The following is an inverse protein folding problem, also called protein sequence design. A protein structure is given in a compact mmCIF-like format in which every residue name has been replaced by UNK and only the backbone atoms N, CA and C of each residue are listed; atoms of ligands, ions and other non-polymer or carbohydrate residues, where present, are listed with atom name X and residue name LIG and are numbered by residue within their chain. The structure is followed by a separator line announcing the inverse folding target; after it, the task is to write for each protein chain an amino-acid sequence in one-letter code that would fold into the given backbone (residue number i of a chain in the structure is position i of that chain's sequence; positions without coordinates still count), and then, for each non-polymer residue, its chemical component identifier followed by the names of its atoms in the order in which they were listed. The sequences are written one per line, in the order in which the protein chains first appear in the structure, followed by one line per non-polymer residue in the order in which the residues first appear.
data_IF_291598780818
#
_entry.id   IF_291598780818
#
_cell.length_a   1.000
_cell.length_b   1.000
_cell.length_c   1.000
_cell.angle_alpha   90.00
_cell.angle_beta   90.00
_cell.angle_gamma   90.00
#
_symmetry.space_group_name_H-M   'P 1'
#
loop_
_entity.id
_entity.type
_entity.pdbx_description
1 polymer ?
#
# COMPACT_ATOMS: atom_id res chain seq x y z
N UNK A 1 -13.36 36.82 42.73
CA UNK A 1 -11.87 36.94 43.15
C UNK A 1 -11.02 36.23 42.64
N UNK A 2 -10.61 36.53 41.36
CA UNK A 2 -9.15 36.97 41.26
C UNK A 2 -8.17 36.14 41.31
N UNK A 3 -7.74 35.84 39.40
CA UNK A 3 -7.02 36.91 38.81
C UNK A 3 -5.25 36.79 39.87
N UNK A 4 -4.66 36.40 39.13
CA UNK A 4 -3.13 36.69 38.55
C UNK A 4 -2.13 35.47 38.53
N UNK A 5 -1.43 35.50 37.30
CA UNK A 5 -0.46 35.86 36.09
C UNK A 5 0.45 35.44 36.82
N UNK A 6 1.70 35.02 35.93
CA UNK A 6 3.06 34.84 36.06
C UNK A 6 3.51 33.58 35.92
N UNK A 7 4.31 33.35 34.97
CA UNK A 7 5.41 33.83 34.11
C UNK A 7 5.36 33.06 32.70
N UNK A 8 5.57 33.03 31.59
CA UNK A 8 6.00 33.10 30.43
C UNK A 8 7.77 32.57 30.47
N UNK A 9 7.97 31.85 30.32
CA UNK A 9 9.86 31.63 30.51
C UNK A 9 9.33 30.68 28.44
N UNK A 10 9.88 31.85 27.91
CA UNK A 10 10.32 31.39 26.11
C UNK A 10 11.43 30.60 25.78
N UNK A 11 11.08 29.46 26.01
CA UNK A 11 11.91 29.04 25.56
C UNK A 11 12.42 29.08 23.88
N UNK A 12 13.99 30.22 23.76
CA UNK A 12 14.28 29.82 22.36
C UNK A 12 14.47 28.56 22.09
N UNK A 13 14.39 28.29 20.65
CA UNK A 13 14.98 27.63 20.02
C UNK A 13 16.14 27.52 19.56
N UNK A 14 16.79 26.73 20.03
CA UNK A 14 18.60 26.43 19.74
C UNK A 14 18.43 26.49 18.59
N UNK A 15 19.81 27.09 17.87
CA UNK A 15 19.99 27.92 16.55
C UNK A 15 20.12 26.33 15.72
N UNK A 16 20.09 25.92 14.47
CA UNK A 16 19.93 25.23 13.52
C UNK A 16 22.03 25.06 13.60
N UNK A 17 22.02 23.75 14.12
CA UNK A 17 23.88 23.32 13.76
C UNK A 17 23.93 23.32 12.22
N UNK A 18 25.05 24.20 12.12
CA UNK A 18 26.07 24.52 11.20
C UNK A 18 25.76 23.18 10.28
N UNK A 19 25.27 23.19 8.68
CA UNK A 19 25.67 21.79 8.29
C UNK A 19 27.43 21.96 7.46
N UNK A 20 28.09 20.47 8.09
CA UNK A 20 29.74 20.76 7.89
C UNK A 20 29.37 20.37 6.34
N UNK A 21 30.26 20.82 5.49
CA UNK A 21 30.45 20.28 4.06
C UNK A 21 31.59 19.09 4.18
N UNK A 22 31.46 17.66 3.76
CA UNK A 22 32.48 17.06 3.85
C UNK A 22 32.78 15.96 2.78
N UNK A 23 34.20 16.91 2.61
CA UNK A 23 34.61 15.79 1.33
C UNK A 23 35.68 14.52 1.67
N UNK A 24 34.50 13.59 0.68
CA UNK A 24 34.96 12.44 0.37
C UNK A 24 34.34 12.04 -0.54
N UNK A 25 35.68 11.44 -1.75
CA UNK A 25 35.73 11.31 -2.92
C UNK A 25 34.68 9.68 -3.34
N UNK A 26 33.90 9.46 -2.43
CA UNK A 26 33.34 8.12 -2.22
C UNK A 26 32.23 8.07 -1.37
N UNK A 27 30.86 8.26 -1.81
CA UNK A 27 29.40 8.08 -1.08
C UNK A 27 28.84 7.24 -2.78
N UNK A 28 28.11 6.49 -2.61
CA UNK A 28 26.77 5.90 -3.46
C UNK A 28 26.19 6.86 -2.99
N UNK A 29 25.32 7.45 -4.38
CA UNK A 29 24.11 8.17 -3.88
C UNK A 29 22.68 6.77 -3.95
N UNK A 30 22.19 7.41 -3.43
CA UNK A 30 21.12 6.32 -3.17
C UNK A 30 19.51 7.43 -3.94
N UNK A 31 18.35 7.12 -4.37
CA UNK A 31 17.13 7.80 -5.06
C UNK A 31 16.75 9.11 -4.49
N UNK A 32 16.99 8.73 -2.61
CA UNK A 32 16.49 10.09 -2.19
C UNK A 32 17.57 10.73 -1.38
N UNK A 33 18.42 10.84 -1.77
CA UNK A 33 19.47 12.01 -1.15
C UNK A 33 19.56 12.90 -1.66
N UNK A 34 19.19 14.30 -1.32
CA UNK A 34 19.39 15.63 -1.79
C UNK A 34 20.42 16.32 -1.41
N UNK A 35 21.85 15.62 -1.72
CA UNK A 35 23.14 16.82 -1.51
C UNK A 35 24.22 17.29 -2.97
N UNK A 36 23.91 18.19 -2.38
CA UNK A 36 24.34 19.44 -3.62
C UNK A 36 25.94 19.74 -3.14
N UNK A 37 26.74 19.54 -4.23
CA UNK A 37 28.75 19.41 -3.82
C UNK A 37 28.24 21.08 -3.55
N UNK A 38 29.25 21.67 -2.87
CA UNK A 38 30.15 22.83 -2.21
C UNK A 38 30.09 24.21 -3.49
N UNK A 39 30.26 23.39 -4.66
CA UNK A 39 30.69 24.31 -5.94
C UNK A 39 29.43 24.87 -6.24
N UNK A 40 28.39 24.35 -5.90
CA UNK A 40 26.50 25.03 -6.06
C UNK A 40 26.65 26.59 -5.36
N UNK A 41 27.16 26.88 -3.90
CA UNK A 41 27.25 27.98 -3.50
C UNK A 41 28.01 29.25 -3.53
N UNK A 42 27.85 30.54 -3.37
CA UNK A 42 28.81 31.56 -3.85
C UNK A 42 29.90 31.31 -2.25
N UNK A 43 31.58 31.92 -2.59
CA UNK A 43 32.46 31.79 -1.33
C UNK A 43 31.75 32.37 -0.27
N UNK A 44 31.02 33.49 -0.32
CA UNK A 44 30.28 34.11 0.97
C UNK A 44 29.47 33.49 1.70
N UNK A 45 29.24 32.08 1.19
CA UNK A 45 27.91 31.08 2.19
C UNK A 45 28.65 30.13 2.38
N UNK A 46 30.22 29.95 2.02
CA UNK A 46 31.01 29.04 2.74
C UNK A 46 32.08 29.00 3.82
N UNK A 47 31.96 28.70 4.83
CA UNK A 47 33.18 29.49 5.61
C UNK A 47 33.58 28.58 6.33
N UNK A 48 34.77 28.63 6.74
CA UNK A 48 35.80 27.61 6.93
C UNK A 48 36.47 27.83 8.43
N UNK A 49 36.11 26.63 9.31
CA UNK A 49 36.29 27.05 10.79
C UNK A 49 37.74 27.30 11.16
N UNK A 50 38.49 28.20 11.87
CA UNK A 50 39.49 29.17 11.77
C UNK A 50 40.32 27.63 12.77
N UNK A 51 40.34 26.91 13.34
CA UNK A 51 40.54 26.07 14.24
C UNK A 51 41.40 24.57 13.54
N UNK A 52 39.42 23.99 12.84
CA UNK A 52 39.65 22.96 12.25
C UNK A 52 39.80 22.66 10.48
N UNK A 53 39.73 23.91 10.35
CA UNK A 53 40.01 24.27 8.65
C UNK A 53 38.75 23.72 7.69
N UNK A 54 37.47 23.22 8.42
CA UNK A 54 36.90 22.31 7.92
C UNK A 54 35.75 23.50 7.20
N UNK A 55 35.00 23.16 6.35
CA UNK A 55 34.10 23.81 5.37
C UNK A 55 32.81 23.48 5.84
N UNK A 56 31.98 24.88 6.17
CA UNK A 56 30.78 24.74 6.25
C UNK A 56 29.83 25.87 5.98
N UNK A 57 28.53 25.41 5.36
CA UNK A 57 27.36 26.30 4.90
C UNK A 57 26.60 27.12 5.87
N UNK A 58 26.76 28.83 5.45
CA UNK A 58 25.99 29.29 6.33
C UNK A 58 25.11 28.83 6.61
N UNK A 59 23.77 29.57 7.72
CA UNK A 59 22.51 29.15 7.82
C UNK A 59 21.55 28.87 6.62
N UNK A 60 21.90 30.45 5.73
CA UNK A 60 20.79 30.93 4.82
C UNK A 60 21.41 30.87 3.83
N UNK A 61 22.42 29.81 3.65
CA UNK A 61 23.05 28.97 2.26
C UNK A 61 22.33 28.50 0.92
N UNK A 62 21.38 29.11 0.17
CA UNK A 62 20.67 28.22 -0.71
C UNK A 62 21.67 27.74 -2.07
N UNK A 63 21.82 26.90 -2.87
CA UNK A 63 22.59 26.47 -3.56
C UNK A 63 22.12 27.28 -5.23
N UNK A 64 22.84 28.21 -5.62
CA UNK A 64 22.74 29.03 -6.34
C UNK A 64 23.23 29.25 -8.11
N UNK A 65 24.65 28.40 -8.03
CA UNK A 65 25.36 28.35 -9.26
C UNK A 65 24.96 27.11 -10.01
N UNK A 66 23.45 27.51 -11.19
CA UNK A 66 23.40 26.26 -11.54
C UNK A 66 22.90 27.10 -13.26
N UNK A 67 23.40 25.97 -13.85
CA UNK A 67 23.30 26.81 -15.68
C UNK A 67 22.11 27.30 -15.70
N UNK A 68 20.74 26.49 -15.26
CA UNK A 68 19.32 26.57 -15.79
C UNK A 68 18.91 28.29 -14.80
N UNK A 69 20.25 28.60 -13.82
CA UNK A 69 19.51 30.24 -13.54
C UNK A 69 20.31 31.69 -14.27
N UNK A 70 21.18 31.12 -15.35
CA UNK A 70 21.59 32.30 -15.75
C UNK A 70 23.20 32.40 -14.68
N UNK A 71 23.63 32.02 -13.86
CA UNK A 71 24.88 31.66 -12.96
C UNK A 71 26.20 31.87 -14.12
N UNK A 72 27.08 32.97 -14.27
CA UNK A 72 28.61 32.76 -14.97
C UNK A 72 28.42 33.77 -16.70
N UNK A 73 27.06 33.88 -16.74
CA UNK A 73 27.06 34.94 -18.07
C UNK A 73 27.17 36.34 -17.66
N UNK A 74 28.27 36.51 -17.77
CA UNK A 74 28.99 37.82 -17.86
C UNK A 74 28.45 38.91 -19.09
N UNK A 75 27.01 39.26 -19.71
CA UNK A 75 26.86 39.40 -20.72
C UNK A 75 25.83 40.85 -19.88
N UNK A 76 25.74 41.75 -19.96
CA UNK A 76 25.00 43.11 -19.39
C UNK A 76 23.85 42.93 -18.64
N UNK A 77 23.62 43.71 -17.20
CA UNK A 77 22.57 44.38 -17.16
C UNK A 77 21.99 45.11 -17.74
N UNK A 78 20.97 44.94 -18.45
CA UNK A 78 19.94 46.03 -19.09
C UNK A 78 18.74 45.95 -18.18
N UNK A 79 18.85 47.18 -16.81
CA UNK A 79 17.70 47.43 -16.28
C UNK A 79 16.51 47.73 -17.32
N UNK A 80 15.33 47.45 -16.89
CA UNK A 80 13.65 48.02 -17.52
C UNK A 80 13.82 49.52 -17.53
N UNK A 81 14.24 50.14 -18.37
CA UNK A 81 13.47 51.71 -18.62
C UNK A 81 13.68 52.03 -20.08
N UNK A 82 12.60 53.05 -19.93
CA UNK A 82 11.99 53.58 -21.84
C UNK A 82 12.80 54.63 -23.23
N UNK A 83 12.40 54.73 -23.96
CA UNK A 83 12.70 55.31 -24.65
C UNK A 83 13.55 56.01 -25.97
N UNK A 84 13.47 55.75 -27.05
CA UNK A 84 13.58 57.06 -28.14
C UNK A 84 15.29 57.33 -28.72
N UNK A 85 15.45 56.16 -30.08
CA UNK A 85 16.41 57.77 -30.95
C UNK A 85 17.79 56.88 -31.52
N UNK A 86 17.39 56.88 -32.87
CA UNK A 86 18.53 57.36 -33.88
C UNK A 86 20.08 56.39 -34.38
N UNK A 87 20.31 55.74 -35.53
CA UNK A 87 21.78 55.23 -35.87
C UNK A 87 22.96 55.98 -35.35
N UNK A 88 23.92 55.45 -35.27
CA UNK A 88 25.42 55.66 -35.22
C UNK A 88 26.41 54.11 -34.99
N UNK A 89 27.21 54.14 -36.20
CA UNK A 89 28.28 53.57 -36.58
C UNK A 89 29.19 53.72 -35.86
N UNK A 90 30.22 52.56 -36.06
CA UNK A 90 32.18 52.69 -35.25
C UNK A 90 31.80 52.17 -33.83
N UNK A 91 33.03 50.96 -33.73
CA UNK A 91 34.44 51.02 -34.30
C UNK A 91 34.82 49.76 -33.60
N UNK A 92 35.39 48.90 -34.53
CA UNK A 92 35.96 47.62 -33.70
C UNK A 92 37.48 48.37 -32.52
N UNK A 93 37.41 47.89 -31.64
CA UNK A 93 39.09 47.93 -30.91
C UNK A 93 39.54 46.64 -30.23
N UNK A 94 40.49 46.44 -30.95
CA UNK A 94 41.18 44.97 -30.29
C UNK A 94 41.48 45.17 -28.65
N UNK A 95 41.05 44.03 -27.97
CA UNK A 95 41.65 43.78 -27.00
C UNK A 95 42.24 41.88 -27.08
N UNK A 96 43.79 41.77 -27.45
CA UNK A 96 44.31 40.83 -26.96
C UNK A 96 43.87 40.20 -25.17
N UNK A 97 43.20 39.15 -25.39
CA UNK A 97 43.05 38.46 -24.06
C UNK A 97 44.30 37.28 -24.08
N UNK A 98 45.29 37.05 -23.83
CA UNK A 98 46.27 36.01 -22.86
C UNK A 98 44.94 34.88 -22.66
N UNK A 99 45.16 33.62 -23.27
CA UNK A 99 44.61 32.71 -23.18
C UNK A 99 45.19 32.10 -21.97
N UNK A 100 44.80 31.94 -20.65
CA UNK A 100 44.80 31.20 -19.52
C UNK A 100 43.64 30.13 -19.73
N UNK A 101 44.58 28.94 -20.30
CA UNK A 101 43.81 28.13 -20.91
C UNK A 101 43.13 27.00 -19.31
N UNK A 102 41.99 27.53 -18.67
CA UNK A 102 41.31 26.81 -17.61
C UNK A 102 40.16 25.59 -18.22
N UNK A 103 40.61 24.65 -18.63
CA UNK A 103 39.70 23.43 -18.32
C UNK A 103 38.76 23.60 -17.83
N UNK A 104 37.18 23.81 -18.34
CA UNK A 104 36.01 24.02 -17.75
C UNK A 104 36.06 22.45 -18.17
N UNK A 105 35.63 22.09 -17.06
CA UNK A 105 35.10 20.15 -17.04
C UNK A 105 33.52 20.77 -16.53
N UNK A 106 33.19 20.77 -18.24
CA UNK A 106 31.16 21.41 -18.29
C UNK A 106 30.96 20.14 -17.92
N UNK A 107 30.11 19.71 -16.83
CA UNK A 107 28.97 18.37 -16.90
C UNK A 107 28.04 18.48 -17.68
N UNK A 108 28.14 17.52 -18.15
CA UNK A 108 27.67 17.16 -19.79
C UNK A 108 26.04 16.88 -19.39
N UNK A 109 25.40 17.69 -19.22
CA UNK A 109 23.87 18.05 -18.81
C UNK A 109 22.77 17.92 -20.16
N UNK A 110 23.27 18.52 -21.21
CA UNK A 110 23.13 19.00 -22.53
C UNK A 110 22.95 18.11 -23.32
N UNK A 111 23.96 16.57 -22.74
CA UNK A 111 23.83 15.52 -23.67
C UNK A 111 22.68 14.82 -24.16
N UNK A 112 22.13 14.89 -25.26
CA UNK A 112 20.84 14.28 -25.90
C UNK A 112 21.09 12.75 -25.60
N UNK A 113 20.10 12.27 -24.81
CA UNK A 113 20.01 10.92 -24.66
C UNK A 113 20.39 9.98 -25.97
N UNK A 114 21.60 9.09 -25.73
CA UNK A 114 21.99 8.32 -27.18
C UNK A 114 20.53 7.95 -27.94
N UNK A 115 21.04 8.25 -29.33
CA UNK A 115 20.06 8.16 -29.77
C UNK A 115 19.42 6.55 -30.01
N UNK A 116 18.33 5.59 -29.09
CA UNK A 116 18.16 4.80 -28.71
C UNK A 116 17.71 4.35 -27.62
N UNK A 117 18.21 5.19 -26.46
CA UNK A 117 17.99 5.02 -24.95
C UNK A 117 16.67 4.89 -24.95
N UNK A 118 15.33 5.54 -25.32
CA UNK A 118 14.23 6.08 -25.53
C UNK A 118 13.74 3.87 -25.78
N UNK A 119 14.44 4.15 -26.89
CA UNK A 119 13.80 2.32 -27.59
C UNK A 119 14.50 1.01 -26.54
N UNK A 120 15.33 1.65 -25.75
CA UNK A 120 16.07 0.45 -24.77
C UNK A 120 15.41 0.62 -23.89
N UNK A 121 14.50 1.93 -23.14
CA UNK A 121 14.13 1.86 -22.13
C UNK A 121 12.70 0.77 -22.34
N UNK A 122 12.03 1.18 -23.51
CA UNK A 122 10.62 1.18 -23.90
C UNK A 122 10.53 -0.56 -23.80
N UNK A 123 12.07 -0.84 -24.22
CA UNK A 123 12.60 -2.56 -24.53
C UNK A 123 12.06 -3.37 -23.70
N UNK A 124 13.15 -2.70 -22.48
CA UNK A 124 13.06 -3.23 -20.98
C UNK A 124 11.49 -3.06 -20.10
N UNK A 125 10.86 -2.16 -20.63
CA UNK A 125 9.43 -1.75 -20.09
C UNK A 125 8.85 -2.83 -20.69
N UNK A 126 8.65 -3.36 -21.86
CA UNK A 126 7.70 -4.55 -22.33
C UNK A 126 8.55 -5.73 -21.68
N UNK A 127 10.05 -5.96 -21.56
CA UNK A 127 10.40 -7.25 -21.24
C UNK A 127 9.84 -7.36 -19.72
N UNK A 128 9.86 -6.31 -19.01
CA UNK A 128 9.60 -6.35 -17.72
C UNK A 128 7.96 -6.46 -17.69
N UNK A 129 7.33 -5.97 -18.19
CA UNK A 129 5.80 -6.22 -18.54
C UNK A 129 5.23 -7.83 -18.97
N UNK A 130 6.35 -8.17 -19.73
CA UNK A 130 6.10 -9.91 -20.40
C UNK A 130 6.97 -10.54 -19.23
N UNK A 131 7.30 -10.17 -18.23
CA UNK A 131 8.01 -10.45 -17.23
C UNK A 131 7.41 -10.80 -16.25
N UNK A 132 6.65 -9.73 -16.16
CA UNK A 132 5.70 -9.59 -14.75
C UNK A 132 3.98 -10.43 -15.13
N UNK A 133 3.77 -10.54 -16.84
CA UNK A 133 2.51 -11.14 -16.99
C UNK A 133 3.13 -12.54 -16.84
N UNK A 134 3.92 -12.95 -17.23
CA UNK A 134 4.64 -14.65 -17.25
C UNK A 134 5.02 -14.91 -15.70
N UNK A 135 5.03 -14.40 -14.75
CA UNK A 135 4.91 -14.31 -13.19
C UNK A 135 3.73 -14.56 -12.57
N UNK A 136 2.52 -13.83 -12.97
CA UNK A 136 1.58 -13.94 -12.44
C UNK A 136 0.32 -14.97 -12.59
N UNK A 137 1.00 -16.11 -12.24
CA UNK A 137 0.02 -17.02 -12.44
C UNK A 137 -1.56 -16.85 -12.42
N UNK A 138 -2.24 -15.93 -11.51
CA UNK A 138 -3.52 -16.09 -11.51
C UNK A 138 -4.46 -15.24 -12.88
N UNK A 139 -3.45 -14.22 -13.35
CA UNK A 139 -3.67 -13.84 -14.98
C UNK A 139 -4.12 -15.01 -15.66
N UNK A 140 -3.17 -15.85 -16.00
CA UNK A 140 -2.91 -17.53 -16.94
C UNK A 140 -4.48 -18.17 -16.52
N UNK A 141 -4.18 -18.76 -15.34
CA UNK A 141 -5.29 -19.44 -14.59
C UNK A 141 -6.45 -18.92 -14.63
N UNK A 142 -6.95 -17.91 -14.88
CA UNK A 142 -8.04 -17.20 -14.81
C UNK A 142 -8.72 -17.16 -16.50
N UNK A 143 -7.39 -17.08 -17.51
CA UNK A 143 -7.59 -17.19 -18.70
C UNK A 143 -7.57 -18.76 -19.41
N UNK A 144 -7.58 -19.61 -18.56
CA UNK A 144 -7.40 -21.08 -18.79
C UNK A 144 -8.75 -21.45 -17.96
N UNK A 145 -9.12 -21.34 -17.02
CA UNK A 145 -10.19 -22.03 -16.23
C UNK A 145 -11.62 -21.08 -15.84
N UNK A 146 -11.15 -19.56 -15.90
CA UNK A 146 -12.43 -18.58 -16.02
C UNK A 146 -12.79 -18.14 -17.32
N UNK A 147 -12.98 -19.08 -18.27
CA UNK A 147 -12.97 -18.17 -19.38
C UNK A 147 -14.56 -17.48 -19.46
N UNK A 148 -15.65 -18.38 -18.99
CA UNK A 148 -17.00 -17.50 -18.66
C UNK A 148 -17.00 -17.40 -17.40
N UNK A 149 -18.30 -16.17 -17.44
CA UNK A 149 -18.56 -15.77 -16.00
C UNK A 149 -19.25 -16.77 -15.58
N UNK A 150 -19.63 -18.11 -15.48
CA UNK A 150 -20.16 -18.98 -14.92
C UNK A 150 -19.08 -19.92 -14.58
N UNK A 151 -17.67 -19.84 -15.42
CA UNK A 151 -16.68 -21.05 -14.54
C UNK A 151 -15.96 -19.74 -13.32
N UNK A 152 -16.41 -18.72 -13.74
CA UNK A 152 -15.45 -17.72 -12.87
C UNK A 152 -16.22 -17.48 -11.36
N UNK A 153 -17.43 -17.96 -11.82
CA UNK A 153 -18.50 -18.16 -10.46
C UNK A 153 -18.07 -19.29 -9.53
N UNK A 154 -18.48 -20.30 -10.34
CA UNK A 154 -18.19 -21.82 -9.93
C UNK A 154 -16.52 -22.18 -9.03
N UNK A 155 -15.58 -21.02 -9.68
CA UNK A 155 -14.23 -21.05 -9.13
C UNK A 155 -14.02 -20.35 -8.03
N UNK A 156 -14.69 -19.02 -7.66
CA UNK A 156 -14.02 -18.16 -6.84
C UNK A 156 -15.68 -17.47 -6.09
N UNK A 157 -16.71 -17.97 -6.53
CA UNK A 157 -17.86 -17.37 -5.74
C UNK A 157 -18.41 -16.10 -6.26
N UNK A 158 -17.24 -15.16 -6.93
CA UNK A 158 -18.05 -13.77 -7.68
C UNK A 158 -18.66 -13.83 -8.74
N UNK A 159 -19.77 -12.95 -9.07
CA UNK A 159 -20.82 -13.14 -10.24
C UNK A 159 -19.94 -12.82 -11.12
N UNK A 160 -18.73 -12.10 -11.27
CA UNK A 160 -18.27 -12.61 -12.51
C UNK A 160 -16.71 -12.35 -12.44
N UNK A 161 -15.91 -11.89 -13.67
CA UNK A 161 -14.16 -10.99 -13.57
C UNK A 161 -14.41 -9.70 -13.02
N UNK A 162 -15.28 -8.72 -13.15
CA UNK A 162 -15.42 -7.19 -12.96
C UNK A 162 -15.60 -7.03 -11.33
N UNK A 163 -16.71 -7.83 -10.48
CA UNK A 163 -16.93 -7.64 -9.61
C UNK A 163 -15.72 -8.27 -8.74
N UNK A 164 -15.16 -9.44 -9.19
CA UNK A 164 -13.79 -9.94 -8.12
C UNK A 164 -12.82 -8.73 -8.07
N UNK A 165 -12.50 -8.12 -8.95
CA UNK A 165 -11.41 -7.00 -9.40
C UNK A 165 -11.92 -5.65 -8.26
N UNK A 166 -12.97 -5.54 -8.62
CA UNK A 166 -13.97 -3.94 -7.64
C UNK A 166 -14.02 -4.66 -6.55
N UNK A 167 -13.99 -5.68 -6.06
CA UNK A 167 -13.95 -6.54 -4.72
C UNK A 167 -12.26 -6.18 -4.24
N UNK A 168 -11.08 -7.26 -4.94
CA UNK A 168 -9.89 -6.45 -4.99
C UNK A 168 -9.23 -5.37 -4.89
N UNK A 169 -9.67 -4.43 -5.73
CA UNK A 169 -9.01 -3.19 -5.25
C UNK A 169 -9.90 -2.80 -4.04
N UNK A 170 -10.76 -2.74 -3.20
CA UNK A 170 -11.28 -2.32 -2.75
C UNK A 170 -10.38 -3.19 -1.14
N UNK A 171 -9.96 -3.93 -0.89
CA UNK A 171 -9.27 -4.90 -0.10
C UNK A 171 -8.09 -4.58 -0.33
N UNK A 172 -7.12 -4.55 -1.39
CA UNK A 172 -5.81 -4.05 -1.60
C UNK A 172 -5.18 -3.68 -0.47
N UNK A 173 -5.62 -2.18 -0.63
CA UNK A 173 -4.42 -1.34 0.49
C UNK A 173 -4.24 -1.86 1.55
N UNK A 174 -5.78 -2.73 2.47
CA UNK A 174 -5.64 -3.10 3.57
C UNK A 174 -4.42 -4.34 3.69
N UNK A 175 -4.36 -5.36 2.01
CA UNK A 175 -4.05 -6.38 2.19
C UNK A 175 -2.61 -6.32 2.04
N UNK A 176 -1.65 -4.69 1.77
CA UNK A 176 -0.47 -4.50 1.72
C UNK A 176 0.15 -4.66 3.10
N UNK A 177 -0.59 -4.48 4.11
CA UNK A 177 0.60 -4.75 5.78
C UNK A 177 -0.07 -6.08 6.48
N UNK A 178 -0.23 -7.41 5.59
CA UNK A 178 -1.07 -8.49 5.58
C UNK A 178 0.38 -9.00 6.74
N UNK A 179 0.02 -9.37 7.82
CA UNK A 179 0.62 -10.48 8.46
C UNK A 179 0.62 -11.97 8.50
N UNK A 180 1.53 -12.64 8.03
CA UNK A 180 1.30 -13.89 7.35
C UNK A 180 0.86 -14.68 9.23
N UNK A 181 0.38 -15.70 9.00
CA UNK A 181 0.25 -16.43 9.74
C UNK A 181 1.23 -17.09 11.63
N UNK A 182 2.31 -17.32 10.16
CA UNK A 182 3.55 -17.66 10.92
C UNK A 182 4.34 -16.64 11.68
N UNK A 183 3.92 -15.59 11.26
CA UNK A 183 4.76 -14.41 11.84
C UNK A 183 3.82 -13.98 12.74
N UNK A 184 2.42 -13.89 12.88
CA UNK A 184 1.33 -13.74 14.15
C UNK A 184 1.43 -14.71 14.76
N UNK A 185 1.82 -15.66 14.67
CA UNK A 185 1.36 -17.45 15.83
C UNK A 185 3.25 -16.73 16.46
N UNK A 186 3.99 -16.48 15.81
CA UNK A 186 5.29 -15.93 16.79
C UNK A 186 5.12 -14.87 17.19
N UNK A 187 4.62 -13.58 17.05
CA UNK A 187 4.39 -12.74 18.01
C UNK A 187 3.22 -13.14 19.09
N UNK A 188 2.29 -13.50 18.83
CA UNK A 188 1.58 -14.03 19.84
C UNK A 188 2.07 -14.95 21.21
N UNK A 189 3.33 -15.86 20.64
CA UNK A 189 3.69 -15.98 21.93
C UNK A 189 5.12 -15.76 22.62
N UNK A 190 5.46 -14.48 22.46
CA UNK A 190 6.50 -13.85 22.73
C UNK A 190 6.31 -13.01 23.39
N UNK A 191 6.49 -13.07 24.70
CA UNK A 191 6.29 -12.37 26.09
C UNK A 191 7.00 -11.02 26.19
N UNK A 192 8.13 -11.23 24.95
CA UNK A 192 9.24 -9.88 25.03
C UNK A 192 8.60 -8.74 23.76
N UNK A 193 7.83 -7.38 24.75
CA UNK A 193 7.30 -6.58 23.95
C UNK A 193 8.75 -6.12 22.79
N UNK A 194 9.33 -6.61 22.58
CA UNK A 194 10.63 -5.53 21.64
C UNK A 194 11.39 -6.37 20.65
N UNK A 195 10.85 -7.55 19.68
CA UNK A 195 11.89 -7.49 19.18
C UNK A 195 11.29 -6.80 17.93
N UNK A 196 12.75 -6.19 17.30
CA UNK A 196 12.41 -5.39 16.40
C UNK A 196 12.19 -6.06 14.96
N UNK A 197 10.55 -5.89 14.38
CA UNK A 197 10.24 -6.40 13.68
C UNK A 197 10.81 -7.02 12.09
N UNK A 198 11.78 -7.56 11.76
CA UNK A 198 12.77 -8.02 10.80
C UNK A 198 11.92 -7.71 9.77
N UNK A 199 11.78 -7.17 8.48
CA UNK A 199 11.03 -6.98 7.38
C UNK A 199 10.96 -8.29 6.73
N UNK A 200 9.01 -8.75 6.34
CA UNK A 200 9.03 -9.94 5.82
C UNK A 200 9.40 -10.67 4.77
N UNK A 201 10.47 -11.63 4.69
CA UNK A 201 11.07 -11.58 3.74
C UNK A 201 10.37 -11.39 2.06
N UNK A 202 10.89 -11.42 0.88
CA UNK A 202 10.66 -10.79 0.21
C UNK A 202 9.22 -11.40 -0.57
N UNK A 203 8.04 -11.31 -0.98
CA UNK A 203 6.98 -12.45 -1.37
C UNK A 203 7.17 -13.23 -2.30
N UNK A 204 6.81 -14.18 -2.43
CA UNK A 204 7.27 -14.99 -3.39
C UNK A 204 5.67 -15.19 -4.97
N UNK A 205 4.97 -14.50 -4.22
CA UNK A 205 3.66 -14.52 -4.78
C UNK A 205 2.95 -12.89 -4.59
N UNK A 206 2.06 -12.65 -5.54
CA UNK A 206 1.67 -11.68 -5.77
C UNK A 206 0.34 -11.83 -4.72
N UNK A 207 -0.06 -10.47 -3.92
CA UNK A 207 -1.13 -10.90 -3.11
C UNK A 207 -2.69 -11.47 -3.91
N UNK A 208 -2.80 -10.73 -4.89
CA UNK A 208 -3.93 -11.54 -5.81
C UNK A 208 -4.05 -12.54 -6.11
N UNK A 209 -2.90 -13.17 -6.49
CA UNK A 209 -2.43 -15.12 -6.61
C UNK A 209 -3.45 -15.55 -5.08
N UNK A 210 -2.43 -14.83 -4.06
CA UNK A 210 -2.92 -15.49 -3.12
C UNK A 210 -4.27 -15.37 -2.39
N UNK A 211 -4.62 -14.43 -3.20
CA UNK A 211 -6.52 -14.30 -2.64
C UNK A 211 -7.15 -15.19 -3.93
N UNK A 212 -7.08 -15.28 -5.27
CA UNK A 212 -7.02 -16.36 -5.77
C UNK A 212 -7.33 -17.77 -5.42
N UNK A 213 -6.13 -17.95 -4.77
CA UNK A 213 -5.91 -19.68 -4.35
C UNK A 213 -6.74 -19.31 -2.91
N UNK A 214 -6.67 -18.83 -2.36
CA UNK A 214 -7.68 -18.48 -1.45
C UNK A 214 -9.25 -19.05 -1.74
N UNK A 215 -9.82 -18.20 -2.94
CA UNK A 215 -10.79 -18.29 -3.28
C UNK A 215 -11.07 -19.68 -4.11
N UNK A 216 -10.07 -20.64 -4.52
CA UNK A 216 -9.96 -21.49 -5.01
C UNK A 216 -10.30 -22.47 -4.09
N UNK A 217 -9.58 -22.61 -3.09
CA UNK A 217 -9.62 -23.41 -1.61
C UNK A 217 -11.19 -23.64 -0.95
N UNK A 218 -11.66 -22.30 -0.71
CA UNK A 218 -12.70 -21.88 -0.43
C UNK A 218 -14.05 -21.87 -1.24
N UNK A 219 -14.47 -21.70 -2.14
CA UNK A 219 -15.14 -21.77 -3.55
C UNK A 219 -15.24 -23.48 -3.77
N UNK A 220 -14.22 -23.81 -4.26
CA UNK A 220 -14.11 -25.08 -4.78
C UNK A 220 -14.58 -26.31 -3.86
N UNK A 221 -13.05 -25.85 -2.85
CA UNK A 221 -12.96 -26.97 -1.75
C UNK A 221 -11.34 -28.09 -2.55
N UNK A 222 -10.93 -27.11 -3.13
CA UNK A 222 -9.54 -28.04 -3.71
C UNK A 222 -8.51 -28.18 -2.67
N UNK A 223 -8.17 -29.59 -1.94
CA UNK A 223 -6.78 -29.65 -1.49
C UNK A 223 -5.70 -29.34 -1.36
N UNK A 224 -5.20 -28.79 -0.30
CA UNK A 224 -3.71 -28.14 -0.38
C UNK A 224 -2.85 -28.64 -1.48
N UNK A 225 -2.66 -29.98 -1.34
CA UNK A 225 -1.47 -30.35 -2.54
C UNK A 225 -1.78 -29.84 -3.55
N UNK A 226 -3.22 -30.40 -4.36
CA UNK A 226 -3.29 -29.68 -5.53
C UNK A 226 -3.32 -28.40 -5.93
N UNK A 227 -3.58 -27.42 -4.81
CA UNK A 227 -2.34 -25.57 -5.54
C UNK A 227 -1.77 -25.55 -5.16
N UNK A 228 -0.94 -26.66 -4.27
CA UNK A 228 0.62 -26.39 -4.60
C UNK A 228 1.11 -26.84 -5.67
N UNK A 229 0.71 -27.59 -6.37
CA UNK A 229 0.63 -27.74 -8.00
C UNK A 229 0.36 -27.16 -8.71
N UNK A 230 -0.77 -26.53 -8.58
CA UNK A 230 -1.22 -25.22 -9.18
C UNK A 230 -0.45 -24.39 -9.57
N UNK A 231 -0.01 -23.74 -8.43
CA UNK A 231 0.55 -22.51 -7.90
C UNK A 231 2.65 -22.60 -7.63
N UNK A 232 2.67 -23.55 -7.80
CA UNK A 232 4.38 -24.39 -7.79
C UNK A 232 4.60 -23.73 -6.58
N UNK A 233 4.11 -23.94 -5.35
CA UNK A 233 4.39 -23.43 -4.30
C UNK A 233 4.18 -24.83 -3.08
N UNK A 234 5.07 -25.18 -1.99
CA UNK A 234 5.01 -25.43 -1.38
C UNK A 234 3.47 -25.81 -0.60
N UNK A 235 3.04 -27.15 -0.35
CA UNK A 235 1.85 -27.20 0.49
C UNK A 235 1.79 -26.23 1.72
N UNK A 236 3.12 -26.62 2.35
CA UNK A 236 3.03 -25.63 3.92
C UNK A 236 3.32 -23.98 3.08
N UNK A 237 3.06 -23.54 2.08
CA UNK A 237 2.95 -22.27 1.41
C UNK A 237 1.43 -22.08 1.51
N UNK A 238 0.69 -23.13 0.42
CA UNK A 238 -0.85 -22.74 0.53
C UNK A 238 -1.35 -23.15 2.06
N UNK A 239 -1.30 -23.26 2.67
CA UNK A 239 -1.87 -23.54 4.12
C UNK A 239 -1.47 -22.49 4.75
N UNK A 240 -0.72 -21.38 4.77
CA UNK A 240 0.05 -20.43 5.24
C UNK A 240 -1.20 -19.75 4.91
N UNK A 241 -1.06 -19.56 3.82
CA UNK A 241 -1.88 -18.74 2.80
C UNK A 241 -3.37 -18.52 3.50
N UNK A 242 -3.98 -19.93 2.83
CA UNK A 242 -5.05 -20.59 3.31
C UNK A 242 -5.70 -19.38 4.91
N UNK A 243 -4.60 -19.61 5.53
CA UNK A 243 -5.30 -19.59 7.33
C UNK A 243 -5.20 -17.37 6.89
N UNK A 244 -3.94 -17.29 6.56
CA UNK A 244 -3.93 -15.93 6.41
C UNK A 244 -4.59 -15.01 5.54
N UNK A 245 -5.47 -15.30 4.56
CA UNK A 245 -6.41 -15.01 3.84
C UNK A 245 -7.67 -15.37 4.16
N UNK A 246 -8.23 -16.42 5.08
CA UNK A 246 -9.54 -16.96 6.49
C UNK A 246 -9.42 -15.49 6.87
N UNK A 247 -8.27 -14.49 7.54
CA UNK A 247 -8.29 -14.04 8.65
C UNK A 247 -8.31 -12.97 8.09
N UNK A 248 -7.91 -12.20 7.41
CA UNK A 248 -7.65 -11.17 6.43
C UNK A 248 -9.38 -10.76 6.14
N UNK A 249 -9.83 -11.09 5.13
CA UNK A 249 -11.47 -10.67 4.45
C UNK A 249 -11.94 -10.82 5.59
N UNK A 250 -11.78 -11.62 7.09
CA UNK A 250 -13.03 -11.76 7.85
C UNK A 250 -12.52 -10.32 9.01
N UNK A 251 -11.33 -9.70 9.23
CA UNK A 251 -11.15 -8.31 9.95
C UNK A 251 -11.42 -7.21 8.85
N UNK A 252 -11.15 -7.40 7.34
CA UNK A 252 -12.16 -6.17 6.31
C UNK A 252 -13.25 -6.19 6.47
N UNK A 253 -14.00 -7.55 6.35
CA UNK A 253 -15.09 -7.23 5.91
C UNK A 253 -15.91 -6.76 7.77
N UNK A 254 -15.17 -7.58 8.23
CA UNK A 254 -16.07 -7.68 9.94
C UNK A 254 -15.80 -6.39 10.29
N UNK A 255 -15.09 -5.15 9.66
CA UNK A 255 -15.15 -3.58 10.07
C UNK A 255 -16.11 -2.76 9.08
N UNK A 256 -16.89 -3.39 8.18
CA UNK A 256 -17.83 -2.84 7.15
C UNK A 256 -19.29 -2.98 8.74
N UNK A 257 -20.20 -2.20 8.23
CA UNK A 257 -21.44 -1.58 9.44
C UNK A 257 -22.17 -1.94 7.91
N UNK A 258 -22.68 -3.62 8.41
CA UNK A 258 -23.81 -3.54 7.48
C UNK A 258 -25.48 -3.61 7.92
N UNK A 259 -25.61 -2.70 9.27
CA UNK A 259 -26.56 -2.79 10.08
C UNK A 259 -27.33 -1.51 9.41
N UNK A 260 -28.48 -1.83 8.86
CA UNK A 260 -29.62 -0.54 8.36
C UNK A 260 -30.08 0.00 8.79
N UNK A 261 -30.54 1.15 9.14
CA UNK A 261 -31.03 2.04 9.28
C UNK A 261 -32.64 2.02 9.53
N UNK A 262 -34.05 2.49 10.32
CA UNK A 262 -35.11 2.22 10.11
C UNK A 262 -35.72 2.51 8.72
N UNK A 263 -35.11 3.80 8.17
CA UNK A 263 -35.55 4.54 7.36
C UNK A 263 -35.18 3.73 5.94
N UNK A 264 -33.82 3.34 5.78
CA UNK A 264 -32.83 2.02 4.52
C UNK A 264 -34.41 1.03 4.57
N UNK A 265 -34.49 0.30 5.96
CA UNK A 265 -35.74 -1.08 6.16
C UNK A 265 -36.55 -0.64 5.26
N UNK A 266 -37.32 0.85 6.01
CA UNK A 266 -38.55 1.07 4.98
C UNK A 266 -38.73 1.93 3.59
N UNK A 267 -37.98 2.10 3.39
CA UNK A 267 -37.38 2.35 1.66
C UNK A 267 -37.09 0.94 0.83
N UNK A 268 -36.84 0.45 1.29
CA UNK A 268 -36.60 -1.13 0.62
C UNK A 268 -37.52 -2.32 0.98
N UNK A 269 -38.26 -2.10 1.79
CA UNK A 269 -39.28 -2.86 2.37
C UNK A 269 -40.23 -3.41 1.14
N UNK A 270 -40.26 -4.65 0.48
CA UNK A 270 -41.77 -5.30 0.00
C UNK A 270 -43.00 -4.69 0.24
N UNK A 271 -43.68 -4.80 -0.47
CA UNK A 271 -45.40 -4.47 -0.88
C UNK A 271 -46.15 -5.20 0.57
N UNK A 272 -45.65 -6.72 0.55
CA UNK A 272 -46.27 -7.86 1.43
C UNK A 272 -45.85 -7.19 2.94
N UNK A 273 -44.96 -7.28 3.03
CA UNK A 273 -43.89 -6.27 4.69
C UNK A 273 -44.58 -5.46 4.78
N UNK A 274 -45.10 -4.16 3.82
CA UNK A 274 -45.62 -2.85 4.43
C UNK A 274 -46.92 -3.37 4.66
N UNK A 275 -47.31 -4.20 4.07
CA UNK A 275 -48.69 -4.30 4.48
C UNK A 275 -49.28 -5.51 5.77
N UNK A 276 -48.63 -6.24 6.10
CA UNK A 276 -48.76 -7.40 7.18
C UNK A 276 -47.62 -6.79 8.26
N UNK A 277 -46.57 -6.83 8.15
CA UNK A 277 -45.20 -6.65 9.24
C UNK A 277 -44.69 -4.86 8.88
N UNK A 278 -45.63 -3.74 8.84
CA UNK A 278 -44.85 -2.64 8.69
C UNK A 278 -43.31 -2.47 9.77
N UNK A 279 -43.85 -2.68 10.71
CA UNK A 279 -42.28 -2.16 11.69
C UNK A 279 -41.50 -3.62 12.13
N UNK A 280 -41.78 -4.31 11.16
CA UNK A 280 -40.64 -5.37 11.08
C UNK A 280 -39.05 -4.80 10.58
N UNK A 281 -38.10 -4.71 11.39
CA UNK A 281 -36.67 -4.56 10.98
C UNK A 281 -35.61 -5.55 10.41
N UNK A 282 -35.94 -6.70 11.11
CA UNK A 282 -34.71 -7.67 10.54
C UNK A 282 -35.51 -8.97 11.21
N UNK A 283 -35.62 -10.08 10.32
CA UNK A 283 -36.01 -10.93 10.75
C UNK A 283 -34.38 -12.12 10.85
N UNK A 284 -35.06 -12.82 11.76
CA UNK A 284 -33.65 -13.46 12.11
C UNK A 284 -33.75 -14.76 12.53
N UNK A 285 -32.31 -15.83 11.65
CA UNK A 285 -32.85 -17.05 11.81
C UNK A 285 -31.42 -17.76 12.47
N UNK A 286 -31.75 -19.42 12.94
CA UNK A 286 -29.91 -20.10 13.34
C UNK A 286 -30.09 -20.19 12.21
N UNK A 287 -28.63 -20.50 11.21
CA UNK A 287 -28.21 -20.97 10.20
C UNK A 287 -27.00 -21.90 10.57
N UNK A 288 -27.35 -23.17 10.52
CA UNK A 288 -25.82 -23.79 10.88
C UNK A 288 -25.33 -24.27 9.88
N UNK A 289 -23.90 -24.26 9.89
CA UNK A 289 -23.01 -24.62 8.81
C UNK A 289 -22.21 -26.08 9.37
N UNK A 290 -22.07 -26.75 8.35
CA UNK A 290 -21.58 -28.24 8.13
C UNK A 290 -20.27 -28.00 8.05
N UNK A 291 -19.15 -28.69 9.08
CA UNK A 291 -17.83 -28.65 8.77
C UNK A 291 -17.18 -29.46 8.78
N UNK A 292 -15.81 -29.60 8.47
CA UNK A 292 -14.80 -31.08 8.63
C UNK A 292 -14.75 -31.22 10.34
N UNK A 293 -14.50 -32.59 10.75
CA UNK A 293 -14.62 -33.36 12.18
C UNK A 293 -13.37 -33.18 12.42
N UNK A 294 -13.34 -32.36 13.53
CA UNK A 294 -11.67 -32.15 13.98
C UNK A 294 -11.25 -33.26 14.66
N UNK A 295 -10.03 -33.71 14.35
CA UNK A 295 -9.11 -34.38 15.09
C UNK A 295 -9.47 -34.45 16.34
N UNK A 296 -9.54 -34.09 17.19
CA UNK A 296 -9.93 -34.05 18.36
C UNK A 296 -10.68 -34.26 19.25
N UNK A 297 -10.65 -35.75 20.05
CA UNK A 297 -12.46 -35.64 20.34
C UNK A 297 -13.07 -35.25 20.99
N UNK A 298 -12.78 -34.33 21.99
CA UNK A 298 -13.51 -33.37 22.79
C UNK A 298 -14.24 -32.43 21.91
N UNK A 299 -13.39 -31.35 21.14
CA UNK A 299 -13.94 -31.18 20.41
C UNK A 299 -15.43 -31.71 19.18
N UNK A 300 -14.90 -32.45 18.86
CA UNK A 300 -15.69 -33.52 18.00
C UNK A 300 -16.93 -33.69 18.76
N UNK A 301 -17.02 -34.17 20.19
CA UNK A 301 -17.87 -34.38 20.38
C UNK A 301 -18.97 -32.92 21.01
N UNK A 302 -18.40 -32.01 20.88
CA UNK A 302 -19.00 -30.57 21.36
C UNK A 302 -20.10 -29.90 20.16
N UNK A 303 -18.66 -29.99 19.06
CA UNK A 303 -19.19 -29.70 17.72
C UNK A 303 -20.52 -30.46 17.04
N UNK A 304 -20.53 -31.72 17.25
CA UNK A 304 -21.25 -32.37 17.02
C UNK A 304 -22.89 -32.46 17.21
N UNK A 305 -23.97 -31.45 15.96
CA UNK A 305 -24.97 -31.73 16.42
C UNK A 305 -25.26 -32.95 16.29
N UNK A 306 -26.21 -33.60 17.56
CA UNK A 306 -27.06 -34.91 17.60
C UNK A 306 -28.16 -34.73 16.15
N UNK A 307 -28.84 -34.14 16.19
CA UNK A 307 -29.95 -33.82 15.44
C UNK A 307 -29.27 -34.13 14.07
N UNK A 308 -28.53 -33.17 13.08
CA UNK A 308 -27.73 -33.64 12.16
C UNK A 308 -27.06 -34.85 11.96
N UNK A 309 -26.26 -35.32 13.08
CA UNK A 309 -25.15 -36.54 12.65
C UNK A 309 -23.73 -35.49 12.03
N UNK A 310 -23.70 -34.65 12.21
CA UNK A 310 -21.85 -34.30 11.53
C UNK A 310 -22.13 -33.15 12.87
N UNK A 311 -20.57 -32.78 12.40
CA UNK A 311 -19.88 -31.52 12.90
C UNK A 311 -20.45 -30.66 12.70
N UNK A 312 -21.16 -29.27 13.34
CA UNK A 312 -21.77 -27.77 12.57
C UNK A 312 -21.53 -26.83 13.77
N UNK A 313 -21.27 -25.45 13.48
CA UNK A 313 -20.87 -24.60 14.02
C UNK A 313 -22.26 -24.14 13.32
N UNK A 314 -22.84 -23.03 14.70
CA UNK A 314 -23.74 -22.51 14.18
C UNK A 314 -24.16 -20.45 14.21
N UNK A 315 -24.57 -19.90 13.66
CA UNK A 315 -24.55 -18.79 13.79
C UNK A 315 -26.13 -17.61 13.48
N UNK A 316 -26.03 -17.11 14.41
CA UNK A 316 -27.06 -16.30 14.21
C UNK A 316 -27.12 -15.14 13.19
N UNK A 317 -28.15 -15.18 12.20
CA UNK A 317 -27.74 -14.30 10.75
C UNK A 317 -29.08 -13.73 10.88
N UNK A 318 -29.17 -12.21 10.72
CA UNK A 318 -30.11 -11.03 11.06
C UNK A 318 -29.99 -10.79 9.16
N UNK A 319 -31.38 -10.71 8.95
CA UNK A 319 -31.62 -10.23 7.08
C UNK A 319 -33.31 -8.75 7.01
N UNK A 320 -32.88 -8.21 6.70
CA UNK A 320 -33.75 -7.42 6.55
C UNK A 320 -34.72 -7.72 5.56
N UNK A 321 -36.16 -7.14 5.67
CA UNK A 321 -37.36 -7.64 5.04
C UNK A 321 -37.33 -7.22 3.16
N UNK A 322 -36.17 -6.48 2.79
CA UNK A 322 -35.97 -6.57 1.54
C UNK A 322 -34.81 -7.80 1.35
N UNK A 323 -34.61 -8.99 2.30
CA UNK A 323 -33.94 -10.63 1.47
C UNK A 323 -31.91 -9.68 2.02
N UNK A 324 -31.66 -8.54 2.31
CA UNK A 324 -30.31 -8.12 2.42
C UNK A 324 -29.68 -8.53 4.10
N UNK A 325 -28.81 -9.39 4.44
CA UNK A 325 -28.17 -9.75 5.15
C UNK A 325 -27.88 -8.23 5.85
N UNK A 326 -27.89 -8.34 7.61
CA UNK A 326 -28.17 -6.81 8.18
C UNK A 326 -27.12 -7.72 9.34
N UNK A 327 -27.07 -8.49 9.68
CA UNK A 327 -26.23 -8.57 11.00
C UNK A 327 -26.14 -10.41 10.53
N UNK A 328 -24.68 -10.69 11.51
CA UNK A 328 -24.10 -11.69 11.28
C UNK A 328 -23.39 -11.58 12.96
N UNK A 329 -23.61 -13.23 13.75
CA UNK A 329 -23.05 -13.28 14.93
C UNK A 329 -21.48 -13.92 14.84
N UNK A 330 -20.78 -14.50 15.60
CA UNK A 330 -19.68 -15.07 16.07
C UNK A 330 -20.51 -16.48 16.16
N UNK A 331 -19.67 -17.36 15.23
CA UNK A 331 -19.84 -18.94 15.24
C UNK A 331 -19.98 -19.07 16.75
N UNK A 332 -20.69 -20.53 16.68
CA UNK A 332 -21.31 -20.76 18.03
C UNK A 332 -20.79 -22.47 17.86
N UNK A 333 -21.07 -23.11 18.81
CA UNK A 333 -20.74 -24.66 19.31
C UNK A 333 -21.88 -25.34 17.84
N UNK A 334 -22.23 -26.51 17.18
CA UNK A 334 -23.60 -26.79 16.79
C UNK A 334 -24.51 -27.28 17.91
N UNK A 335 -24.14 -27.47 19.19
CA UNK A 335 -24.82 -28.61 19.99
C UNK A 335 -25.41 -27.27 20.69
N UNK A 336 -25.40 -25.48 20.58
CA UNK A 336 -25.98 -25.05 21.21
C UNK A 336 -27.60 -24.57 20.66
N UNK A 337 -28.33 -24.59 21.89
CA UNK A 337 -29.85 -24.55 21.21
C UNK A 337 -30.01 -22.95 20.31
N UNK A 338 -31.26 -23.13 19.72
CA UNK A 338 -31.05 -21.83 19.00
C UNK A 338 -31.98 -20.22 20.02
N UNK A 339 -32.45 -20.93 21.13
CA UNK A 339 -33.25 -20.17 22.01
C UNK A 339 -32.26 -19.42 23.10
N UNK A 340 -30.67 -20.21 23.29
CA UNK A 340 -29.92 -19.79 24.26
C UNK A 340 -28.96 -18.79 22.88
N UNK A 341 -28.36 -19.31 21.99
CA UNK A 341 -28.08 -18.56 20.72
C UNK A 341 -29.05 -17.04 20.60
N UNK A 342 -29.85 -17.18 20.61
CA UNK A 342 -30.77 -15.68 20.51
C UNK A 342 -30.57 -15.33 21.36
N UNK A 343 -30.02 -15.31 22.63
CA UNK A 343 -29.69 -14.53 23.97
C UNK A 343 -28.82 -14.14 24.22
N UNK A 344 -27.59 -14.59 23.55
CA UNK A 344 -26.24 -14.12 23.49
C UNK A 344 -26.19 -12.98 22.60
#
# INVERSE_FOLDING_TARGET
MAAENGSREAFLPVAPTPATISESASRKMTEHSTFVCAMHFTEDEVRVHPESGRKYLTPQAVPSRFSWNNWGDVKSCQTRMAKRGVCGELEEADVEIETVHMVLLVHNYDSRAPPGALDEALEKIKELEELVSSLTISQALLEQWCVSDEDFRYFTRFSNKNIFFVFWRSIEPSTSRIVYWSKAKRIGLSTVEKEVVKPSPQRKMQLIDEFFMFCLRFAVGLRERVLAEIFQVSTSTVSRITITWSNNPYLVLGSVQIWMTREQVRRTMPVKFQQYCPNVRVIIDCTEFRCESPEAITLHSETFSTYKSYTTFKALIGVAPCGAITFASKLFIGSISDKELTRQ
#
